data_IF_547618968770
#
_entry.id   IF_547618968770
#
_cell.length_a   1.000
_cell.length_b   1.000
_cell.length_c   1.000
_cell.angle_alpha   90.00
_cell.angle_beta   90.00
_cell.angle_gamma   90.00
#
_symmetry.space_group_name_H-M   'P 1'
#
loop_
_entity.id
_entity.type
_entity.pdbx_description
1 polymer ?
#
# COMPACT_ATOMS: atom_id res chain seq x y z
N UNK A 1 14.18 -13.87 11.87
CA UNK A 1 13.43 -12.71 12.76
C UNK A 1 12.67 -11.95 11.77
N UNK A 2 11.38 -11.75 13.17
CA UNK A 2 10.37 -11.43 12.80
C UNK A 2 10.50 -9.78 12.82
N UNK A 3 10.12 -8.89 12.18
CA UNK A 3 10.14 -7.49 12.15
C UNK A 3 9.80 -7.11 13.51
N UNK A 4 10.80 -6.35 13.93
CA UNK A 4 10.04 -5.69 15.30
C UNK A 4 8.89 -4.84 15.10
N UNK A 5 8.05 -4.61 15.94
CA UNK A 5 7.18 -3.95 15.60
C UNK A 5 7.11 -2.72 15.58
N UNK A 6 8.21 -1.98 16.24
CA UNK A 6 8.49 -0.54 15.98
C UNK A 6 9.12 -0.24 14.13
N UNK A 7 9.14 -1.01 13.77
CA UNK A 7 9.66 -0.78 12.77
C UNK A 7 8.78 -0.82 11.46
N UNK A 8 7.77 -1.95 11.55
CA UNK A 8 6.37 -1.70 10.90
C UNK A 8 5.61 -0.20 11.31
N UNK A 9 5.67 0.26 12.51
CA UNK A 9 5.34 1.72 13.17
C UNK A 9 5.97 2.26 11.95
N UNK A 10 7.08 2.81 11.87
CA UNK A 10 7.90 3.67 11.09
C UNK A 10 7.67 3.42 9.77
N UNK A 11 6.95 2.47 9.24
CA UNK A 11 6.79 2.26 7.64
C UNK A 11 5.32 2.60 7.69
N UNK A 12 4.00 3.04 8.75
CA UNK A 12 2.78 3.76 8.09
C UNK A 12 3.02 5.00 8.56
N UNK A 13 4.07 5.29 8.96
CA UNK A 13 4.47 6.72 9.44
C UNK A 13 5.07 7.56 8.29
N UNK A 14 5.74 7.13 7.87
CA UNK A 14 6.55 7.12 6.03
C UNK A 14 5.10 7.46 5.13
N UNK A 15 4.77 6.25 5.24
CA UNK A 15 3.30 5.87 4.31
C UNK A 15 1.97 6.90 4.19
N UNK A 16 1.36 7.26 5.93
CA UNK A 16 0.82 8.52 5.86
C UNK A 16 1.06 9.59 5.40
N UNK A 17 2.84 9.95 5.87
CA UNK A 17 3.62 11.18 5.76
C UNK A 17 3.04 11.37 3.96
N UNK A 18 3.01 10.58 2.81
CA UNK A 18 2.70 10.95 1.58
C UNK A 18 1.80 11.30 1.59
N UNK A 19 0.43 10.88 1.93
CA UNK A 19 -0.83 11.70 1.85
C UNK A 19 -0.75 13.23 2.08
N UNK A 20 -0.18 13.86 3.48
CA UNK A 20 -0.32 14.94 4.21
C UNK A 20 0.58 16.17 3.17
N UNK A 21 2.04 15.02 3.08
CA UNK A 21 2.88 15.87 2.59
C UNK A 21 3.32 16.45 1.11
N UNK A 22 3.07 15.08 0.18
CA UNK A 22 3.16 14.53 -0.62
C UNK A 22 1.67 14.69 -2.28
N UNK A 23 0.52 14.39 -1.37
CA UNK A 23 -0.15 14.94 -2.03
C UNK A 23 -0.59 13.80 -2.71
N UNK A 24 -0.40 12.51 -2.06
CA UNK A 24 -0.86 11.38 -2.72
C UNK A 24 -2.35 11.06 -2.48
N UNK A 25 -2.82 10.40 -3.63
CA UNK A 25 -4.37 10.20 -4.05
C UNK A 25 -5.11 9.34 -3.17
N UNK A 26 -4.54 7.83 -3.34
CA UNK A 26 -4.67 6.80 -2.67
C UNK A 26 -3.60 5.40 -2.99
N UNK A 27 -3.62 4.71 -2.30
CA UNK A 27 -2.21 3.71 -2.21
C UNK A 27 -2.58 2.99 -0.94
N UNK A 28 -1.96 1.49 -1.58
CA UNK A 28 -1.84 0.43 -0.66
C UNK A 28 -0.25 0.04 -0.30
N UNK A 29 -0.19 -0.80 0.70
CA UNK A 29 1.46 -1.25 1.01
C UNK A 29 0.86 -2.45 1.60
N UNK A 30 1.85 -3.68 0.93
CA UNK A 30 1.76 -4.91 1.77
C UNK A 30 2.92 -5.56 1.71
N UNK A 31 3.46 -5.58 3.46
CA UNK A 31 4.67 -6.65 3.34
C UNK A 31 4.66 -7.72 4.32
N UNK A 32 5.36 -8.23 3.20
CA UNK A 32 5.22 -10.04 3.41
C UNK A 32 6.49 -10.47 4.20
N UNK A 33 6.59 -11.77 5.01
CA UNK A 33 8.23 -11.99 5.06
C UNK A 33 7.77 -13.61 5.49
N UNK A 34 8.91 -14.12 5.20
CA UNK A 34 8.14 -15.61 5.60
C UNK A 34 7.40 -16.81 5.40
N UNK A 35 6.24 -16.24 4.54
CA UNK A 35 5.15 -16.31 3.96
C UNK A 35 3.63 -15.85 4.81
N UNK A 36 4.30 -14.81 5.65
CA UNK A 36 3.10 -14.51 6.76
C UNK A 36 3.10 -13.06 6.13
N UNK A 37 2.08 -12.21 5.86
CA UNK A 37 1.65 -11.05 5.60
C UNK A 37 1.51 -10.51 6.76
N UNK A 38 2.63 -9.26 7.51
CA UNK A 38 3.06 -8.24 8.66
C UNK A 38 2.32 -7.06 8.32
N UNK A 39 1.60 -6.36 7.27
CA UNK A 39 1.18 -5.54 7.02
C UNK A 39 0.49 -5.21 5.55
N UNK A 40 -0.65 -4.70 5.79
CA UNK A 40 -1.61 -4.87 4.91
C UNK A 40 -2.47 -3.59 5.15
N UNK A 41 -2.44 -2.40 4.55
CA UNK A 41 -2.88 -1.23 4.99
C UNK A 41 -3.06 -0.55 3.43
N UNK A 42 -3.96 0.52 3.44
CA UNK A 42 -4.76 0.89 2.17
C UNK A 42 -5.91 2.48 2.79
N UNK A 43 -5.11 3.76 2.15
CA UNK A 43 -5.46 4.53 2.47
C UNK A 43 -5.88 5.72 1.08
N UNK A 44 -6.40 6.77 1.57
CA UNK A 44 -6.95 7.92 0.42
C UNK A 44 -8.35 7.22 -0.46
N UNK A 45 -8.17 7.82 -1.65
CA UNK A 45 -9.59 7.92 -2.50
C UNK A 45 -9.51 7.06 -3.96
N UNK A 46 -10.29 6.54 -4.73
CA UNK A 46 -10.21 6.01 -5.95
C UNK A 46 -9.44 6.73 -6.96
N UNK A 47 -10.11 8.44 -6.57
CA UNK A 47 -9.97 9.47 -7.64
C UNK A 47 -9.57 10.68 -7.52
N UNK A 48 -9.22 11.46 -8.00
CA UNK A 48 -8.74 12.74 -7.48
C UNK A 48 -9.59 13.73 -6.92
N UNK A 49 -10.89 13.41 -7.41
CA UNK A 49 -12.17 13.87 -7.27
C UNK A 49 -12.63 13.52 -5.39
N UNK A 50 -12.05 12.65 -4.87
CA UNK A 50 -12.38 11.90 -3.73
C UNK A 50 -14.17 11.45 -3.94
N UNK A 51 -14.53 10.68 -4.76
CA UNK A 51 -15.63 10.06 -4.44
C UNK A 51 -16.07 9.28 -4.08
N UNK A 52 -14.89 8.41 -4.31
CA UNK A 52 -15.18 6.51 -3.70
C UNK A 52 -13.81 6.24 -2.75
N UNK A 53 -14.30 6.01 -1.43
CA UNK A 53 -12.96 5.93 -0.47
C UNK A 53 -12.02 4.63 -1.04
N UNK A 54 -10.75 4.61 -0.51
CA UNK A 54 -9.79 3.43 -1.18
C UNK A 54 -9.95 2.45 -0.20
N UNK A 55 -9.86 0.58 -0.64
CA UNK A 55 -10.28 -0.12 0.57
C UNK A 55 -9.26 -1.00 0.14
N UNK A 56 -9.57 -2.25 0.88
CA UNK A 56 -8.59 -3.70 0.55
C UNK A 56 -9.21 -4.11 -0.96
N UNK A 57 -10.33 -3.46 -1.40
CA UNK A 57 -11.16 -4.03 -2.57
C UNK A 57 -10.46 -3.09 -3.63
N UNK A 58 -10.05 -2.25 -3.51
CA UNK A 58 -9.33 -1.83 -4.62
C UNK A 58 -8.66 -1.61 -5.64
N UNK A 59 -9.02 -2.41 -6.76
CA UNK A 59 -8.44 -2.67 -7.71
C UNK A 59 -7.50 -1.43 -8.47
N UNK A 60 -6.49 -1.26 -9.06
CA UNK A 60 -5.59 -0.64 -9.41
C UNK A 60 -5.17 -1.31 -10.90
N UNK A 61 -4.61 -0.37 -11.92
CA UNK A 61 -4.13 -1.23 -13.06
C UNK A 61 -2.33 -0.64 -12.96
N UNK A 62 -1.80 -2.20 -12.76
CA UNK A 62 -0.78 -2.56 -12.13
C UNK A 62 0.25 -2.56 -13.47
N UNK A 63 0.05 -1.76 -14.25
CA UNK A 63 1.05 -1.61 -15.42
C UNK A 63 2.14 -2.34 -15.52
N UNK A 64 3.35 -2.25 -15.88
CA UNK A 64 4.47 -3.23 -16.27
C UNK A 64 4.40 -4.20 -14.96
N UNK A 65 4.06 -4.41 -14.12
CA UNK A 65 4.06 -5.36 -12.74
C UNK A 65 3.09 -6.46 -13.35
N UNK A 66 2.10 -6.17 -14.12
CA UNK A 66 2.06 -7.81 -15.52
C UNK A 66 3.06 -8.45 -15.00
N UNK A 67 4.16 -8.10 -15.46
CA UNK A 67 5.27 -9.03 -15.99
C UNK A 67 5.71 -9.70 -15.13
N UNK A 68 5.79 -9.90 -14.10
CA UNK A 68 6.15 -11.04 -13.11
C UNK A 68 5.17 -11.90 -13.41
N UNK A 69 3.75 -12.15 -12.98
CA UNK A 69 3.59 -13.04 -12.71
C UNK A 69 3.16 -13.55 -14.26
N UNK A 70 3.30 -12.61 -15.56
CA UNK A 70 3.71 -13.69 -17.58
C UNK A 70 5.12 -14.37 -16.93
N UNK A 71 6.25 -13.82 -16.01
CA UNK A 71 6.91 -14.86 -16.40
C UNK A 71 7.23 -16.20 -15.30
N UNK A 72 6.13 -16.35 -14.36
CA UNK A 72 6.31 -17.65 -13.80
C UNK A 72 5.55 -18.57 -14.92
#
# INVERSE_FOLDING_TARGET
MAASPSVLGKVLEVFERNFRDRGEIGASISVWWDGTELLSEGHGWCEKEKTRPWTTDTLVPVYSATKVPSAA
#
